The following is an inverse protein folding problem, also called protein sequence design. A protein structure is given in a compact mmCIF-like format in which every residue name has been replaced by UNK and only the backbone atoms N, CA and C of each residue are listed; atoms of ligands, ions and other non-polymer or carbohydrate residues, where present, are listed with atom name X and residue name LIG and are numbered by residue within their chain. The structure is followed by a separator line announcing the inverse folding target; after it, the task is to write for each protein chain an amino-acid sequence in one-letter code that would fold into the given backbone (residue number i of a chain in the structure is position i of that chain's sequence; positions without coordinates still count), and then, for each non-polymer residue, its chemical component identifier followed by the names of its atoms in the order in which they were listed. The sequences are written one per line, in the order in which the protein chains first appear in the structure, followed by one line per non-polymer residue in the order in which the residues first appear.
data_IF_614236403202
#
_entry.id   IF_614236403202
#
_cell.length_a   1.000
_cell.length_b   1.000
_cell.length_c   1.000
_cell.angle_alpha   90.00
_cell.angle_beta   90.00
_cell.angle_gamma   90.00
#
_symmetry.space_group_name_H-M   'P 1'
#
loop_
_entity.id
_entity.type
_entity.pdbx_description
1 polymer ?
#
# COMPACT_ATOMS: atom_id res chain seq x y z
N UNK A 1 42.19 -17.79 -4.39
CA UNK A 1 43.01 -16.88 -4.92
C UNK A 1 42.37 -16.66 -6.07
N UNK A 2 41.14 -15.92 -6.56
CA UNK A 2 41.11 -15.60 -7.48
C UNK A 2 42.16 -14.91 -8.50
N UNK A 3 42.53 -15.04 -9.73
CA UNK A 3 43.45 -14.67 -10.67
C UNK A 3 43.22 -13.19 -11.22
N UNK A 4 44.24 -12.17 -10.62
CA UNK A 4 43.78 -10.60 -10.89
C UNK A 4 43.85 -10.31 -12.15
N UNK A 5 44.08 -10.96 -13.27
CA UNK A 5 43.94 -11.23 -14.56
C UNK A 5 42.66 -11.30 -15.31
N UNK A 6 41.72 -12.06 -14.46
CA UNK A 6 40.26 -11.93 -15.27
C UNK A 6 39.33 -11.00 -14.98
N UNK A 7 39.21 -10.65 -16.52
CA UNK A 7 37.93 -9.43 -16.14
C UNK A 7 36.74 -9.69 -15.20
N UNK A 8 36.68 -8.85 -13.94
CA UNK A 8 35.46 -8.58 -13.60
C UNK A 8 34.42 -8.99 -14.03
N UNK A 9 33.51 -9.64 -14.16
CA UNK A 9 32.21 -8.93 -14.43
C UNK A 9 31.36 -8.17 -14.23
N UNK A 10 30.74 -7.51 -14.92
CA UNK A 10 30.13 -6.14 -14.42
C UNK A 10 28.86 -6.41 -13.08
N UNK A 11 28.85 -7.54 -12.97
CA UNK A 11 28.13 -8.27 -11.17
C UNK A 11 29.28 -8.52 -10.40
N UNK A 12 29.87 -7.65 -10.22
CA UNK A 12 30.14 -8.21 -8.82
C UNK A 12 29.54 -8.46 -7.67
N UNK A 13 30.35 -9.42 -7.20
CA UNK A 13 29.33 -9.82 -6.31
C UNK A 13 28.66 -8.94 -4.98
N UNK A 14 27.61 -8.49 -4.75
CA UNK A 14 27.18 -7.35 -3.81
C UNK A 14 27.68 -7.97 -2.64
N UNK A 15 29.14 -6.95 -1.86
CA UNK A 15 28.86 -7.03 -0.34
C UNK A 15 27.43 -7.37 0.28
N UNK A 16 26.83 -8.00 1.20
CA UNK A 16 25.88 -7.82 1.79
C UNK A 16 25.91 -7.09 3.28
N UNK A 17 26.77 -6.40 3.35
CA UNK A 17 26.79 -4.80 3.85
C UNK A 17 26.65 -3.48 3.13
N UNK A 18 26.51 -3.68 2.57
CA UNK A 18 26.51 -2.76 1.35
C UNK A 18 24.91 -2.75 0.56
N UNK A 19 24.10 -3.54 1.48
CA UNK A 19 22.98 -3.75 0.15
C UNK A 19 21.80 -3.19 1.99
N UNK A 20 21.64 -1.97 1.67
CA UNK A 20 20.29 -1.00 2.71
C UNK A 20 19.47 -2.24 2.92
N UNK A 21 18.66 -2.37 4.14
CA UNK A 21 17.23 -2.79 4.37
C UNK A 21 16.58 -3.99 3.72
N UNK A 22 17.40 -5.07 3.27
CA UNK A 22 17.40 -5.97 3.00
C UNK A 22 16.06 -7.19 3.92
N UNK A 23 14.83 -7.24 3.96
CA UNK A 23 13.84 -7.66 4.27
C UNK A 23 13.94 -9.56 4.00
N UNK A 24 13.87 -10.50 5.55
CA UNK A 24 14.14 -11.19 5.14
C UNK A 24 12.53 -11.88 4.37
N UNK A 25 12.72 -13.10 4.30
CA UNK A 25 11.33 -13.72 3.57
C UNK A 25 10.40 -13.65 4.12
N UNK A 26 10.64 -14.07 5.30
CA UNK A 26 9.59 -14.10 6.63
C UNK A 26 8.99 -12.55 6.51
N UNK A 27 9.53 -11.37 6.56
CA UNK A 27 9.05 -10.31 6.47
C UNK A 27 8.32 -9.86 4.93
N UNK A 28 9.01 -10.17 4.29
CA UNK A 28 8.59 -10.09 3.12
C UNK A 28 7.07 -10.56 2.77
N UNK A 29 6.38 -11.71 3.23
CA UNK A 29 5.48 -12.60 3.13
C UNK A 29 4.61 -11.99 3.78
N UNK A 30 5.23 -11.03 5.28
CA UNK A 30 3.86 -10.57 6.00
C UNK A 30 3.34 -9.73 5.14
N UNK A 31 4.89 -8.51 4.97
CA UNK A 31 3.93 -7.45 4.04
C UNK A 31 2.84 -8.13 3.25
N UNK A 32 3.20 -8.49 1.93
CA UNK A 32 2.40 -9.05 1.62
C UNK A 32 1.18 -10.21 1.87
N UNK A 33 1.04 -10.52 3.39
CA UNK A 33 -0.09 -10.41 3.74
C UNK A 33 -1.25 -9.91 4.33
N UNK A 34 -0.47 -8.59 4.16
CA UNK A 34 -1.18 -7.36 5.07
C UNK A 34 -1.39 -6.60 3.50
N UNK A 35 -0.78 -6.65 2.50
CA UNK A 35 -1.33 -6.26 1.39
C UNK A 35 -2.75 -6.51 0.73
N UNK A 36 -2.34 -7.78 0.43
CA UNK A 36 -3.36 -8.95 -0.05
C UNK A 36 -4.44 -8.13 1.23
N UNK A 37 -4.86 -8.50 2.47
CA UNK A 37 -6.08 -8.08 3.48
C UNK A 37 -6.77 -6.49 2.65
N UNK A 38 -5.49 -5.59 2.47
CA UNK A 38 -6.09 -4.17 2.60
C UNK A 38 -6.61 -4.25 0.83
N UNK A 39 -5.70 -4.39 0.29
CA UNK A 39 -6.34 -4.51 -1.65
C UNK A 39 -7.96 -5.27 -1.31
N UNK A 40 -8.35 -6.68 -0.43
CA UNK A 40 -9.56 -7.28 -0.18
C UNK A 40 -10.25 -6.01 0.16
N UNK A 41 -10.35 -5.68 1.45
CA UNK A 41 -10.99 -4.61 2.13
C UNK A 41 -11.12 -3.44 1.30
N UNK A 42 -10.42 -2.92 0.44
CA UNK A 42 -10.91 -1.74 -0.60
C UNK A 42 -11.50 -2.56 -1.61
N UNK A 43 -11.56 -3.58 -2.92
CA UNK A 43 -12.05 -4.19 -3.36
C UNK A 43 -13.77 -3.97 -2.78
N UNK A 44 -13.93 -4.70 -1.76
CA UNK A 44 -15.24 -4.38 -1.06
C UNK A 44 -15.77 -3.33 -0.90
N UNK A 45 -15.09 -2.47 -0.44
CA UNK A 45 -15.62 -1.31 0.17
C UNK A 45 -16.01 -0.07 -1.14
N UNK A 46 -14.93 -0.34 -2.22
CA UNK A 46 -15.26 -0.13 -3.61
C UNK A 46 -16.21 0.06 -4.57
N UNK A 47 -16.52 -1.15 -4.33
CA UNK A 47 -17.68 -2.32 -4.83
C UNK A 47 -18.94 -1.80 -4.24
N UNK A 48 -18.75 -1.52 -3.17
CA UNK A 48 -20.14 -1.25 -2.36
C UNK A 48 -20.46 0.21 -2.38
N UNK A 49 -19.79 0.87 -3.09
CA UNK A 49 -19.69 2.35 -3.12
C UNK A 49 -20.35 2.63 -4.66
N UNK A 50 -19.87 1.81 -5.30
CA UNK A 50 -20.49 1.82 -7.24
C UNK A 50 -21.67 1.41 -6.74
N UNK A 51 -22.33 1.32 -5.51
CA UNK A 51 -23.85 0.89 -6.06
C UNK A 51 -24.72 2.05 -5.09
N UNK A 52 -24.08 3.29 -4.23
CA UNK A 52 -24.66 3.64 -3.26
C UNK A 52 -24.47 4.97 -3.41
N UNK A 53 -23.05 5.59 -4.06
CA UNK A 53 -22.89 7.37 -4.79
C UNK A 53 -23.81 7.41 -5.81
N UNK A 54 -24.20 8.49 -5.54
CA UNK A 54 -25.25 9.11 -6.77
C UNK A 54 -24.69 9.63 -8.20
N UNK A 55 -23.15 9.88 -7.94
CA UNK A 55 -22.73 10.74 -9.08
C UNK A 55 -22.26 9.57 -10.09
N UNK A 56 -22.37 9.71 -11.51
CA UNK A 56 -21.85 8.61 -12.68
C UNK A 56 -20.97 8.53 -12.85
N UNK A 57 -20.22 9.63 -12.75
CA UNK A 57 -18.51 9.67 -13.26
C UNK A 57 -17.66 9.09 -11.99
N UNK A 58 -17.94 9.26 -10.87
CA UNK A 58 -17.63 8.88 -9.79
C UNK A 58 -17.75 7.13 -9.76
N UNK A 59 -19.21 6.69 -10.13
CA UNK A 59 -19.60 5.65 -9.86
C UNK A 59 -18.34 4.56 -11.07
N UNK A 60 -18.11 5.03 -12.76
CA UNK A 60 -17.43 4.50 -13.14
C UNK A 60 -16.01 4.56 -12.84
N UNK A 61 -15.27 5.62 -12.66
CA UNK A 61 -14.12 5.79 -11.76
C UNK A 61 -14.09 4.29 -11.01
N UNK A 62 -15.06 4.33 -9.75
CA UNK A 62 -14.79 3.97 -8.86
C UNK A 62 -15.25 2.03 -9.03
N UNK A 63 -16.03 2.00 -10.11
CA UNK A 63 -16.12 0.32 -10.92
C UNK A 63 -14.15 0.05 -11.86
N UNK A 64 -13.88 1.12 -12.18
CA UNK A 64 -12.26 0.69 -12.63
C UNK A 64 -11.48 0.65 -11.62
N UNK A 65 -10.78 1.07 -10.33
CA UNK A 65 -10.58 0.87 -9.41
C UNK A 65 -10.46 -0.22 -8.58
N UNK A 66 -12.14 -0.44 -8.58
CA UNK A 66 -12.20 -1.59 -7.54
C UNK A 66 -11.82 -2.89 -8.82
N UNK A 67 -11.83 -2.95 -9.82
CA UNK A 67 -11.15 -3.76 -10.61
C UNK A 67 -9.39 -4.18 -10.00
N UNK A 68 -8.96 -3.24 -10.51
CA UNK A 68 -7.26 -2.71 -10.21
C UNK A 68 -7.36 -3.48 -8.57
N UNK A 69 -7.84 -2.93 -7.61
CA UNK A 69 -7.83 -3.91 -6.30
C UNK A 69 -7.98 -4.99 -6.00
N UNK A 70 -8.83 -5.74 -6.78
CA UNK A 70 -9.17 -6.96 -6.90
C UNK A 70 -8.27 -7.70 -7.91
N UNK A 71 -7.15 -7.34 -8.53
CA UNK A 71 -6.43 -7.80 -9.27
C UNK A 71 -5.22 -8.09 -8.71
N UNK A 72 -5.07 -6.49 -7.88
CA UNK A 72 -3.70 -6.89 -6.61
C UNK A 72 -3.85 -7.59 -5.47
N UNK A 73 -4.87 -7.87 -5.07
CA UNK A 73 -5.24 -8.75 -3.82
C UNK A 73 -4.87 -10.15 -4.85
N UNK A 74 -4.91 -10.70 -6.07
CA UNK A 74 -4.99 -11.62 -6.66
C UNK A 74 -3.41 -11.76 -6.58
N UNK A 75 -2.70 -10.79 -7.55
CA UNK A 75 -1.17 -10.62 -7.51
C UNK A 75 -0.59 -11.19 -6.00
N UNK A 76 -0.99 -10.77 -4.72
CA UNK A 76 -0.04 -10.88 -4.17
C UNK A 76 -0.68 -12.67 -3.35
N UNK A 77 -2.13 -13.11 -3.84
CA UNK A 77 -2.46 -14.38 -3.27
C UNK A 77 -1.67 -15.26 -3.79
N UNK A 78 -1.18 -15.10 -5.31
CA UNK A 78 0.07 -15.82 -6.13
C UNK A 78 1.15 -15.77 -5.32
N UNK A 79 1.72 -14.84 -4.83
CA UNK A 79 3.10 -14.20 -4.64
C UNK A 79 3.52 -15.05 -3.63
N UNK A 80 2.79 -15.30 -2.19
CA UNK A 80 2.90 -15.99 -0.83
C UNK A 80 2.85 -17.25 -0.95
N UNK A 81 2.66 -17.87 -2.17
CA UNK A 81 3.36 -19.26 -1.51
C UNK A 81 4.49 -19.37 -2.32
N UNK A 82 5.16 -18.44 -3.17
CA UNK A 82 6.73 -18.11 -4.25
C UNK A 82 7.61 -18.40 -3.09
N UNK A 83 6.53 -17.65 -2.04
CA UNK A 83 7.82 -17.21 -0.83
C UNK A 83 8.00 -18.20 0.20
N UNK A 84 8.71 -19.25 -0.09
CA UNK A 84 9.22 -20.83 1.30
C UNK A 84 7.47 -21.15 1.50
N UNK A 85 6.65 -21.30 0.80
CA UNK A 85 5.64 -22.21 0.80
C UNK A 85 4.85 -21.64 1.80
N UNK A 86 4.73 -20.23 1.50
CA UNK A 86 3.94 -19.71 2.65
C UNK A 86 2.19 -20.02 2.74
N UNK A 87 1.59 -19.81 3.14
CA UNK A 87 0.13 -20.60 3.01
C UNK A 87 -0.93 -18.98 3.03
N UNK A 88 -1.26 -18.46 1.70
CA UNK A 88 -1.83 -17.01 1.53
C UNK A 88 -2.98 -16.94 2.92
N UNK A 89 -3.89 -17.77 3.25
CA UNK A 89 -4.98 -17.51 4.03
C UNK A 89 -4.46 -17.49 5.60
N UNK A 90 -3.32 -17.93 6.14
CA UNK A 90 -2.60 -17.21 6.96
C UNK A 90 -1.77 -15.88 7.12
N UNK A 91 -1.80 -16.07 6.61
CA UNK A 91 -0.84 -14.41 6.14
C UNK A 91 -1.40 -13.11 5.96
N UNK A 92 -2.73 -13.53 4.88
CA UNK A 92 -3.82 -12.71 4.94
C UNK A 92 -4.59 -12.05 5.90
N UNK A 93 -4.35 -11.00 6.55
CA UNK A 93 -4.61 -10.45 8.06
C UNK A 93 -4.16 -9.22 7.98
N UNK A 94 -4.89 -8.51 8.97
CA UNK A 94 -4.55 -7.01 9.03
C UNK A 94 -3.10 -6.79 10.12
N UNK A 95 -2.39 -6.08 10.08
CA UNK A 95 -1.27 -5.67 10.95
C UNK A 95 -1.27 -5.49 12.21
N UNK A 96 -2.41 -5.00 12.39
CA UNK A 96 -3.27 -4.54 13.78
C UNK A 96 -4.83 -3.99 13.71
N UNK A 97 -5.26 -4.23 14.76
CA UNK A 97 -6.57 -3.92 15.32
C UNK A 97 -6.58 -2.21 14.93
N UNK A 98 -5.48 -1.35 14.88
CA UNK A 98 -6.02 0.14 14.15
C UNK A 98 -6.04 0.23 13.30
N UNK A 99 -6.01 -0.30 12.25
CA UNK A 99 -5.73 -0.66 10.93
C UNK A 99 -6.89 -1.41 10.54
N UNK A 100 -7.73 -1.79 11.05
CA UNK A 100 -9.10 -2.10 10.75
C UNK A 100 -10.02 -1.23 11.47
N UNK A 101 -9.97 -0.70 12.92
CA UNK A 101 -10.70 0.39 12.89
C UNK A 101 -10.46 2.05 11.82
N UNK A 102 -9.47 1.95 11.32
CA UNK A 102 -9.17 2.95 10.25
C UNK A 102 -10.19 2.61 9.44
N UNK A 103 -10.36 1.09 8.35
CA UNK A 103 -10.90 1.09 7.65
C UNK A 103 -12.51 1.12 8.26
N UNK A 104 -12.67 0.39 9.08
CA UNK A 104 -14.20 0.67 9.79
C UNK A 104 -14.58 2.32 9.58
N UNK A 105 -13.67 2.94 9.96
CA UNK A 105 -13.83 4.83 10.51
C UNK A 105 -14.29 5.13 8.53
N UNK A 106 -13.15 4.57 7.99
CA UNK A 106 -13.46 4.95 6.53
C UNK A 106 -14.94 4.44 5.70
N UNK A 107 -15.54 3.54 6.22
CA UNK A 107 -16.53 2.86 5.71
C UNK A 107 -17.76 3.69 6.18
N UNK A 108 -17.61 4.20 7.35
CA UNK A 108 -19.09 4.73 8.48
C UNK A 108 -20.04 5.88 7.43
N UNK A 109 -18.93 6.67 6.30
CA UNK A 109 -20.21 7.07 5.42
C UNK A 109 -20.66 6.67 4.42
N UNK A 110 -22.34 6.35 4.70
CA UNK A 110 -22.97 5.24 4.32
C UNK A 110 -24.31 6.31 2.85
N UNK A 111 -24.41 7.32 3.23
CA UNK A 111 -25.45 8.16 2.75
C UNK A 111 -24.88 8.60 1.19
N UNK A 112 -25.88 9.28 0.56
CA UNK A 112 -25.73 9.05 -1.06
C UNK A 112 -25.21 10.77 -0.48
N UNK A 113 -25.08 11.46 -0.06
CA UNK A 113 -24.50 12.95 0.23
C UNK A 113 -23.29 13.33 0.69
N UNK A 114 -22.39 12.26 1.21
CA UNK A 114 -20.85 11.68 2.03
C UNK A 114 -20.11 11.19 1.04
N UNK A 115 -20.49 11.32 -0.55
CA UNK A 115 -19.56 11.19 -1.30
C UNK A 115 -18.28 11.51 -1.45
N UNK A 116 -17.94 12.66 -0.83
CA UNK A 116 -16.44 13.40 -0.75
C UNK A 116 -15.92 12.97 0.50
N UNK A 117 -16.51 12.33 1.63
CA UNK A 117 -16.05 11.51 2.42
C UNK A 117 -15.58 10.33 2.48
N UNK A 118 -16.59 9.53 1.65
CA UNK A 118 -15.88 8.47 0.92
C UNK A 118 -14.60 8.53 0.17
N UNK A 119 -14.26 9.54 -0.80
CA UNK A 119 -13.16 9.82 -1.53
C UNK A 119 -12.00 10.03 -0.85
N UNK A 120 -12.41 11.24 0.28
CA UNK A 120 -11.41 11.46 0.77
C UNK A 120 -10.87 10.28 1.74
N UNK A 121 -11.86 9.24 2.23
CA UNK A 121 -11.10 8.44 3.11
C UNK A 121 -9.81 7.63 1.91
N UNK A 122 -10.38 6.93 1.34
CA UNK A 122 -9.64 6.07 -0.03
C UNK A 122 -8.61 6.64 -1.07
N UNK A 123 -8.98 7.95 -0.92
CA UNK A 123 -7.87 8.85 -2.07
C UNK A 123 -7.04 9.88 -1.67
N UNK A 124 -7.06 10.23 -0.51
CA UNK A 124 -6.27 11.08 0.23
C UNK A 124 -5.47 10.50 1.86
N UNK A 125 -5.96 9.11 2.21
CA UNK A 125 -5.25 8.92 3.19
C UNK A 125 -5.13 7.26 2.81
N UNK A 126 -5.86 6.42 2.45
CA UNK A 126 -5.55 4.92 2.26
C UNK A 126 -4.46 5.03 1.01
N UNK A 127 -5.09 5.30 -0.08
CA UNK A 127 -3.86 5.00 -1.46
C UNK A 127 -2.66 5.92 -1.27
N UNK A 128 -2.46 6.80 -0.95
CA UNK A 128 -1.19 7.14 -0.09
C UNK A 128 -0.38 7.02 0.09
N UNK A 129 -1.16 6.06 1.44
CA UNK A 129 -0.62 5.31 2.78
C UNK A 129 0.35 3.61 2.13
N UNK A 130 -0.36 3.01 0.78
CA UNK A 130 -0.60 1.96 0.12
C UNK A 130 0.82 2.53 -0.40
N UNK A 131 0.88 3.79 -1.26
CA UNK A 131 2.19 3.94 -2.50
C UNK A 131 3.02 4.05 -1.05
N UNK A 132 2.94 4.34 -0.12
CA UNK A 132 4.14 4.82 0.12
C UNK A 132 4.73 3.70 1.04
N UNK A 133 3.90 2.81 1.21
CA UNK A 133 4.75 1.42 1.79
C UNK A 133 5.12 0.18 0.95
N UNK A 134 4.51 0.63 -0.24
CA UNK A 134 4.69 0.10 -1.71
C UNK A 134 6.05 0.48 -2.27
N UNK A 135 6.55 1.47 -2.25
CA UNK A 135 7.42 2.20 -2.27
C UNK A 135 8.50 1.63 -1.29
N UNK A 136 8.63 2.17 -0.60
CA UNK A 136 9.55 1.76 0.71
C UNK A 136 9.70 0.14 0.48
N UNK A 137 8.85 -0.84 0.47
CA UNK A 137 8.85 -1.90 0.39
C UNK A 137 9.89 -2.64 -1.36
N UNK A 138 9.44 -2.05 -1.69
CA UNK A 138 10.50 -1.98 -3.46
C UNK A 138 11.68 -1.26 -3.23
N UNK A 139 11.99 -0.54 -2.44
CA UNK A 139 13.30 0.20 -2.37
C UNK A 139 14.68 -0.53 -1.42
N UNK A 140 13.60 -1.51 -0.55
CA UNK A 140 14.42 -2.20 0.76
C UNK A 140 14.42 -3.46 0.33
N UNK A 141 13.79 -4.01 -0.56
CA UNK A 141 13.98 -5.33 -0.71
C UNK A 141 15.23 -6.00 -1.57
N UNK A 142 15.72 -6.86 -2.00
CA UNK A 142 16.79 -7.70 -2.70
C UNK A 142 16.30 -7.45 -3.99
N UNK A 143 17.26 -6.93 -4.98
CA UNK A 143 16.62 -6.67 -6.69
C UNK A 143 17.22 -8.09 -6.98
N UNK A 144 17.51 -9.11 -6.68
CA UNK A 144 18.28 -10.31 -6.95
C UNK A 144 16.90 -11.44 -6.66
N UNK A 145 17.28 -11.40 -5.07
CA UNK A 145 15.96 -13.04 -4.50
C UNK A 145 14.69 -12.54 -4.88
N UNK A 146 14.16 -11.01 -4.42
CA UNK A 146 12.85 -10.68 -4.83
C UNK A 146 11.86 -9.88 -5.66
N UNK A 147 13.41 -10.26 -6.82
CA UNK A 147 12.73 -9.52 -8.13
C UNK A 147 11.53 -9.89 -8.56
N UNK A 148 10.38 -11.07 -8.43
CA UNK A 148 9.37 -10.60 -8.56
C UNK A 148 8.45 -10.03 -7.69
N UNK A 149 8.60 -9.63 -6.65
CA UNK A 149 8.16 -9.03 -5.98
C UNK A 149 8.30 -7.46 -6.41
N UNK A 150 9.27 -7.55 -6.63
CA UNK A 150 9.38 -5.74 -7.09
C UNK A 150 8.42 -5.72 -8.30
N UNK A 151 8.74 -6.61 -9.22
CA UNK A 151 7.66 -6.68 -10.41
C UNK A 151 6.11 -6.32 -10.14
N UNK A 152 6.04 -6.88 -9.48
CA UNK A 152 4.36 -6.98 -8.63
C UNK A 152 4.43 -5.60 -7.91
N UNK A 153 5.20 -4.80 -7.40
CA UNK A 153 5.29 -3.91 -6.94
C UNK A 153 4.99 -2.69 -7.82
N UNK A 154 5.82 -2.99 -8.78
CA UNK A 154 5.72 -1.45 -9.93
C UNK A 154 4.61 -2.00 -10.88
N UNK A 155 3.71 -2.72 -11.00
CA UNK A 155 2.73 -2.88 -11.41
C UNK A 155 1.28 -2.53 -10.69
N UNK A 156 1.18 -2.77 -9.10
CA UNK A 156 0.34 -1.75 -8.37
C UNK A 156 0.88 -0.19 -7.94
N UNK A 157 1.72 0.10 -8.21
CA UNK A 157 2.29 0.86 -7.92
C UNK A 157 1.95 2.21 -8.83
N UNK A 158 1.78 1.74 -10.26
CA UNK A 158 1.51 1.86 -11.70
C UNK A 158 0.15 2.15 -11.97
N UNK A 159 -1.13 1.57 -11.36
CA UNK A 159 -2.15 1.67 -11.00
C UNK A 159 -2.51 2.37 -9.87
N UNK A 160 -1.92 2.71 -8.43
CA UNK A 160 -2.11 3.22 -7.35
C UNK A 160 -1.86 5.02 -7.88
N UNK A 161 -0.70 5.48 -8.42
CA UNK A 161 -0.73 6.76 -8.59
C UNK A 161 -1.75 6.88 -10.03
N UNK A 162 -1.97 6.42 -10.69
CA UNK A 162 -3.29 6.79 -11.64
C UNK A 162 -4.73 6.92 -10.83
N UNK A 163 -4.90 5.56 -9.73
CA UNK A 163 -6.21 5.58 -9.29
C UNK A 163 -6.39 6.95 -7.80
N UNK A 164 -5.14 7.30 -7.88
CA UNK A 164 -4.77 8.31 -6.65
C UNK A 164 -5.27 9.54 -7.52
N UNK A 165 -4.50 10.36 -8.82
CA UNK A 165 -4.91 11.50 -9.73
C UNK A 165 -6.43 11.20 -10.27
N UNK A 166 -6.89 10.02 -10.34
CA UNK A 166 -8.74 10.23 -10.67
C UNK A 166 -9.42 10.76 -9.03
N UNK A 167 -8.57 9.91 -8.35
CA UNK A 167 -9.32 10.14 -6.93
C UNK A 167 -9.48 12.15 -6.74
N UNK A 168 -8.53 12.48 -6.94
CA UNK A 168 -7.95 14.18 -6.46
C UNK A 168 -9.22 15.04 -7.62
N UNK A 169 -9.19 14.65 -8.71
CA UNK A 169 -9.86 14.61 -9.56
C UNK A 169 -11.22 15.00 -9.39
N UNK A 170 -12.01 13.94 -8.73
CA UNK A 170 -13.08 13.46 -8.61
C UNK A 170 -13.60 14.53 -7.72
N UNK A 171 -12.67 14.23 -6.07
CA UNK A 171 -12.69 15.36 -5.50
C UNK A 171 -12.96 16.34 -5.60
N UNK A 172 -12.18 17.30 -6.36
CA UNK A 172 -11.78 18.52 -6.83
C UNK A 172 -12.87 19.26 -7.86
N UNK A 173 -13.62 17.70 -8.65
CA UNK A 173 -15.35 18.24 -9.35
C UNK A 173 -16.08 18.29 -8.08
N UNK A 174 -16.13 18.12 -6.90
CA UNK A 174 -17.15 17.89 -5.91
C UNK A 174 -17.36 19.06 -4.98
N UNK A 175 -15.91 19.24 -4.34
CA UNK A 175 -16.15 19.93 -3.54
C UNK A 175 -16.25 22.02 -4.27
N UNK A 176 -17.46 22.38 -4.21
CA UNK A 176 -18.09 23.74 -4.62
C UNK A 176 -18.11 24.56 -3.26
N UNK A 177 -17.94 24.19 -1.64
CA UNK A 177 -17.96 24.80 -1.09
C UNK A 177 -17.49 25.21 -0.05
N UNK A 178 -16.93 25.96 0.73
CA UNK A 178 -16.37 26.25 1.62
C UNK A 178 -16.45 25.10 2.94
N UNK A 179 -18.20 24.42 3.04
CA UNK A 179 -18.35 24.00 4.20
C UNK A 179 -18.46 22.78 3.64
N UNK A 180 -18.18 22.12 2.38
CA UNK A 180 -17.96 20.72 1.80
C UNK A 180 -16.21 20.68 2.07
N UNK A 181 -15.51 21.61 2.04
CA UNK A 181 -13.95 21.57 1.84
C UNK A 181 -13.58 21.63 3.89
N UNK A 182 -14.63 22.41 4.42
CA UNK A 182 -14.38 22.00 5.55
C UNK A 182 -14.80 20.81 6.44
N UNK A 183 -15.51 20.02 5.81
CA UNK A 183 -16.04 18.82 6.51
C UNK A 183 -14.62 17.36 5.55
N UNK A 184 -14.44 17.98 4.58
CA UNK A 184 -13.35 17.43 3.76
C UNK A 184 -12.30 17.43 4.64
N UNK A 185 -11.63 18.52 5.20
CA UNK A 185 -10.09 18.42 6.07
C UNK A 185 -10.51 18.05 7.28
N UNK A 186 -11.68 18.01 7.93
CA UNK A 186 -11.99 17.24 9.02
C UNK A 186 -11.98 15.93 9.27
N UNK A 187 -12.66 15.29 8.28
CA UNK A 187 -12.90 13.74 7.90
C UNK A 187 -11.25 13.12 7.65
N UNK A 188 -10.57 13.67 6.91
CA UNK A 188 -9.17 14.02 6.52
C UNK A 188 -8.50 13.54 7.34
N UNK A 189 -8.60 14.58 8.70
CA UNK A 189 -7.64 14.42 9.61
C UNK A 189 -8.14 13.64 10.84
N UNK A 190 -9.15 13.47 10.86
CA UNK A 190 -9.81 11.83 11.64
C UNK A 190 -9.19 10.53 11.09
N UNK A 191 -9.34 10.28 10.02
CA UNK A 191 -8.32 9.27 9.09
C UNK A 191 -7.04 9.00 9.58
N UNK A 192 -6.83 10.34 8.67
CA UNK A 192 -4.86 10.06 9.12
C UNK A 192 -4.52 10.20 10.38
N UNK A 193 -5.24 10.36 11.38
CA UNK A 193 -4.95 9.78 12.59
C UNK A 193 -5.04 8.47 13.07
N UNK A 194 -6.01 7.36 12.52
CA UNK A 194 -5.76 6.43 12.66
C UNK A 194 -5.03 5.75 11.60
N UNK A 195 -4.70 5.98 10.75
CA UNK A 195 -3.95 5.68 10.05
C UNK A 195 -2.04 5.44 10.36
N UNK A 196 -1.87 7.03 11.25
CA UNK A 196 -0.99 6.93 11.46
C UNK A 196 -0.86 6.17 13.22
N UNK A 197 -1.88 5.64 13.91
CA UNK A 197 -1.97 5.01 14.79
C UNK A 197 -1.23 3.20 14.46
N UNK A 198 -2.50 3.08 13.65
CA UNK A 198 -1.67 1.66 12.71
C UNK A 198 -0.15 1.53 12.74
N UNK A 199 0.42 2.69 12.33
CA UNK A 199 1.80 2.81 11.79
C UNK A 199 1.44 2.12 9.98
N UNK A 200 0.75 2.88 9.52
CA UNK A 200 0.49 2.26 7.92
C UNK A 200 -0.35 1.32 7.72
N UNK A 201 -0.40 0.93 6.43
CA UNK A 201 -1.06 -0.41 5.94
C UNK A 201 -0.45 -1.77 6.26
N UNK A 202 1.30 -1.30 6.89
CA UNK A 202 2.02 -2.95 7.23
C UNK A 202 2.43 -2.97 8.16
N UNK A 203 1.58 -2.21 9.33
CA UNK A 203 2.00 -1.81 10.53
C UNK A 203 3.21 -1.26 10.98
N UNK A 204 3.69 -0.82 12.51
CA UNK A 204 4.93 -0.05 12.66
C UNK A 204 6.00 -0.51 12.28
N UNK A 205 7.07 0.12 12.27
CA UNK A 205 8.37 -0.31 11.62
C UNK A 205 8.23 -0.12 10.17
N UNK A 206 7.05 -0.05 9.77
CA UNK A 206 7.09 -0.02 8.17
C UNK A 206 7.87 1.03 7.57
N UNK A 207 8.19 2.61 7.92
CA UNK A 207 8.41 3.48 6.89
C UNK A 207 9.40 4.05 8.13
N UNK A 208 10.64 3.72 7.94
CA UNK A 208 11.25 4.80 8.63
C UNK A 208 11.93 4.54 9.56
N UNK A 209 11.14 3.83 10.75
CA UNK A 209 12.11 4.14 12.15
C UNK A 209 13.21 2.37 12.55
N UNK A 210 13.49 1.96 11.40
CA UNK A 210 14.23 0.78 11.62
C UNK A 210 15.63 0.46 11.07
N UNK A 211 16.27 2.32 10.11
CA UNK A 211 17.75 2.03 10.46
C UNK A 211 18.35 3.40 11.28
N UNK A 212 18.34 2.60 12.37
CA UNK A 212 19.38 3.47 13.02
C UNK A 212 21.36 2.93 12.28
N UNK A 213 22.07 3.16 12.01
CA UNK A 213 22.94 1.96 11.21
C UNK A 213 23.94 2.08 12.69
N UNK A 214 24.01 0.84 12.67
CA UNK A 214 24.66 0.60 14.25
C UNK A 214 26.36 0.77 13.64
N UNK A 215 26.02 2.10 14.70
CA UNK A 215 27.79 2.77 15.14
C UNK A 215 28.63 1.49 15.06
N UNK A 216 28.95 0.44 14.73
CA UNK A 216 29.79 -0.60 15.45
C UNK A 216 30.49 -0.91 14.09
N UNK A 217 31.63 -0.12 13.73
CA UNK A 217 32.71 -0.81 13.06
C UNK A 217 33.31 -0.09 12.43
N UNK A 218 33.97 0.75 13.32
CA UNK A 218 35.93 1.20 13.25
C UNK A 218 35.90 1.03 14.83
N UNK A 219 36.70 0.01 14.70
CA UNK A 219 38.25 -0.02 16.08
C UNK A 219 38.59 -1.43 15.31
#
# INVERSE_FOLDING_TARGET
LADPKKPRLPFAPWDRRELPGIFTVEESARRVGHYKWIEMRLFEVLGGWVATVPELDVKLRLGTHCYHHAWHSELWHKRLPELREMNPDRLTVPPNDELVAFVDAMTEPEGPGLTIEKLVGAYRVLIPAKIAAYTYHRNNTSTITDAPTIRSLDFALADEFNDWRDGEMMLQSLIQSEAELDRAIAHQAALQKLMLAAGGIAGPGTIGDSYEPTQEAHA
#
